data_IF_472634547995
#
_entry.id   IF_472634547995
#
_cell.length_a   1.000
_cell.length_b   1.000
_cell.length_c   1.000
_cell.angle_alpha   90.00
_cell.angle_beta   90.00
_cell.angle_gamma   90.00
#
_symmetry.space_group_name_H-M   'P 1'
#
loop_
_entity.id
_entity.type
_entity.pdbx_description
1 polymer ?
#
# COMPACT_ATOMS: atom_id res chain seq x y z
N UNK A 1 -45.19 76.99 21.38
CA UNK A 1 -45.58 75.37 21.40
C UNK A 1 -45.23 74.80 20.25
N UNK A 2 -44.29 73.46 20.36
CA UNK A 2 -44.22 72.45 19.75
C UNK A 2 -43.44 71.35 20.12
N UNK A 3 -43.92 70.94 21.39
CA UNK A 3 -42.65 69.99 22.25
C UNK A 3 -42.00 68.55 20.87
N UNK A 4 -40.92 68.63 20.48
CA UNK A 4 -40.22 67.49 19.86
C UNK A 4 -39.90 66.21 21.07
N UNK A 5 -40.53 65.30 20.70
CA UNK A 5 -39.88 63.82 21.73
C UNK A 5 -38.94 63.22 20.97
N UNK A 6 -37.83 62.92 21.36
CA UNK A 6 -36.77 61.81 20.81
C UNK A 6 -37.39 60.46 21.65
N UNK A 7 -37.24 59.48 20.64
CA UNK A 7 -37.08 57.76 21.30
C UNK A 7 -35.92 57.63 21.47
N UNK A 8 -35.72 57.14 22.14
CA UNK A 8 -34.70 56.23 23.01
C UNK A 8 -34.66 54.87 22.28
N UNK A 9 -33.28 54.42 21.44
CA UNK A 9 -32.90 53.28 21.21
C UNK A 9 -32.28 52.49 21.71
N UNK A 10 -33.51 51.52 22.30
CA UNK A 10 -32.26 50.46 23.30
C UNK A 10 -31.59 49.36 22.19
N UNK A 11 -30.16 49.30 22.56
CA UNK A 11 -29.80 48.17 22.01
C UNK A 11 -29.45 46.74 22.58
N UNK A 12 -29.98 45.97 22.71
CA UNK A 12 -30.11 44.69 22.60
C UNK A 12 -28.71 44.13 22.57
N UNK A 13 -28.03 43.55 23.23
CA UNK A 13 -26.95 42.83 23.49
C UNK A 13 -27.07 41.24 23.38
N UNK A 14 -27.39 40.51 22.08
CA UNK A 14 -26.99 38.90 22.04
C UNK A 14 -26.16 38.24 22.57
N UNK A 15 -25.78 37.54 23.39
CA UNK A 15 -24.27 36.89 23.67
C UNK A 15 -24.78 35.14 23.30
N UNK A 16 -24.01 35.28 21.99
CA UNK A 16 -24.42 33.89 21.46
C UNK A 16 -22.96 33.12 21.90
N UNK A 17 -23.26 32.36 23.25
CA UNK A 17 -22.28 31.73 23.62
C UNK A 17 -22.31 30.14 22.35
N UNK A 18 -21.23 30.03 21.45
CA UNK A 18 -20.60 29.18 20.77
C UNK A 18 -20.15 28.24 21.40
N UNK A 19 -20.22 26.94 21.30
CA UNK A 19 -19.84 25.60 21.98
C UNK A 19 -18.90 25.05 20.52
N UNK A 20 -17.39 25.00 21.70
CA UNK A 20 -16.09 24.43 20.47
C UNK A 20 -16.82 22.90 20.85
N UNK A 21 -17.48 22.18 19.47
CA UNK A 21 -17.22 20.67 18.96
C UNK A 21 -15.27 20.68 18.36
N UNK A 22 -14.66 20.14 19.66
CA UNK A 22 -13.40 19.54 19.13
C UNK A 22 -13.37 18.16 17.92
N UNK A 23 -14.00 18.28 16.73
CA UNK A 23 -13.51 17.70 15.80
C UNK A 23 -12.29 17.40 15.58
N UNK A 24 -11.41 16.20 16.14
CA UNK A 24 -10.29 16.05 15.09
C UNK A 24 -10.36 16.04 14.29
N UNK A 25 -9.45 17.43 13.64
CA UNK A 25 -9.16 17.39 12.00
C UNK A 25 -7.58 16.77 12.26
N UNK A 26 -7.89 15.49 11.56
CA UNK A 26 -5.82 15.64 10.82
C UNK A 26 -5.89 16.66 10.08
N UNK A 27 -4.91 17.12 11.21
CA UNK A 27 -4.14 18.24 9.90
C UNK A 27 -3.21 17.62 8.82
N UNK A 28 -3.74 18.22 7.62
CA UNK A 28 -2.84 18.40 6.31
C UNK A 28 -2.01 19.07 6.66
N UNK A 29 -0.98 18.52 6.72
CA UNK A 29 0.71 19.42 6.07
C UNK A 29 0.40 20.47 4.74
N UNK A 30 -0.63 21.15 4.72
CA UNK A 30 -0.15 22.16 3.66
C UNK A 30 0.65 23.03 4.20
N UNK A 31 1.79 22.79 3.35
CA UNK A 31 3.04 23.83 3.37
C UNK A 31 3.26 25.38 3.14
N UNK A 32 3.13 26.11 4.23
CA UNK A 32 3.23 27.53 4.19
C UNK A 32 3.84 28.44 3.06
N UNK A 33 3.29 29.03 2.65
CA UNK A 33 3.76 30.02 1.16
C UNK A 33 4.05 29.32 0.14
N UNK A 34 3.28 28.34 -0.56
CA UNK A 34 2.99 27.77 -2.08
C UNK A 34 4.08 27.62 -2.44
N UNK A 35 5.33 27.21 -1.57
CA UNK A 35 6.55 26.03 -2.20
C UNK A 35 6.58 25.10 -1.50
N UNK A 36 6.47 23.97 -3.12
CA UNK A 36 6.42 22.67 -2.51
C UNK A 36 7.92 22.18 -2.12
N UNK A 37 7.81 20.88 -1.70
CA UNK A 37 8.89 20.62 -1.23
C UNK A 37 10.27 20.45 -2.33
N UNK A 38 12.10 20.37 -2.06
CA UNK A 38 12.55 20.17 -2.92
C UNK A 38 13.41 19.23 -2.51
N UNK A 39 13.49 18.89 -0.95
CA UNK A 39 14.17 17.74 -0.98
C UNK A 39 13.55 16.60 0.45
N UNK A 40 12.79 15.68 -0.16
CA UNK A 40 11.68 14.76 0.24
C UNK A 40 13.16 13.91 0.63
N UNK A 41 13.08 13.37 1.64
CA UNK A 41 13.54 11.50 1.90
C UNK A 41 12.29 10.89 2.56
N UNK A 42 11.94 9.72 1.61
CA UNK A 42 11.39 8.87 1.75
C UNK A 42 11.90 7.39 2.92
N UNK A 43 11.35 7.12 3.83
CA UNK A 43 11.52 5.99 4.46
C UNK A 43 10.25 4.65 4.09
N UNK A 44 9.95 4.47 3.04
CA UNK A 44 8.88 3.75 2.72
C UNK A 44 8.99 3.66 0.98
N UNK A 45 9.04 2.06 0.87
CA UNK A 45 9.47 1.83 -0.71
C UNK A 45 8.29 2.16 -1.81
N UNK A 46 6.94 1.87 -0.55
CA UNK A 46 5.69 2.24 -1.37
C UNK A 46 5.71 3.76 -1.78
N UNK A 47 5.80 4.67 -1.24
CA UNK A 47 5.73 6.01 -1.12
C UNK A 47 6.63 6.47 -2.40
N UNK A 48 7.67 5.83 -2.26
CA UNK A 48 9.21 6.28 -3.31
C UNK A 48 8.60 6.44 -4.56
N UNK A 49 7.77 5.00 -4.80
CA UNK A 49 7.39 4.18 -6.53
C UNK A 49 6.15 5.58 -6.89
N UNK A 50 5.25 5.83 -5.41
CA UNK A 50 4.27 6.65 -5.92
C UNK A 50 5.23 7.96 -6.38
N UNK A 51 5.93 8.40 -5.47
CA UNK A 51 6.39 9.82 -5.71
C UNK A 51 7.19 10.09 -6.88
N UNK A 52 8.16 8.53 -7.39
CA UNK A 52 8.65 8.57 -9.04
C UNK A 52 7.59 8.85 -9.54
N UNK A 53 6.21 7.86 -9.69
CA UNK A 53 5.25 7.60 -10.59
C UNK A 53 4.49 8.96 -10.77
N UNK A 54 4.46 9.52 -9.91
CA UNK A 54 3.27 10.67 -10.37
C UNK A 54 4.66 12.14 -10.62
N UNK A 55 6.15 12.28 -10.75
CA UNK A 55 6.71 12.98 -11.46
C UNK A 55 7.59 13.71 -10.38
N UNK A 56 7.26 13.41 -9.10
CA UNK A 56 7.89 13.79 -8.09
C UNK A 56 9.72 13.44 -7.42
N UNK A 57 9.75 12.64 -8.24
CA UNK A 57 11.78 11.90 -7.99
C UNK A 57 12.58 13.01 -8.35
N UNK A 58 12.17 14.15 -8.92
CA UNK A 58 13.23 14.79 -8.73
C UNK A 58 13.44 16.14 -7.53
N UNK A 59 12.60 15.70 -6.58
CA UNK A 59 12.66 16.18 -5.08
C UNK A 59 12.88 15.18 -4.30
N UNK A 60 13.24 13.71 -4.35
CA UNK A 60 13.68 12.87 -3.75
C UNK A 60 14.96 13.04 -3.80
N UNK A 61 15.81 13.24 -2.17
CA UNK A 61 17.34 13.32 -2.01
C UNK A 61 17.66 12.10 -1.78
N UNK A 62 16.83 11.50 -0.73
CA UNK A 62 17.41 10.27 0.18
C UNK A 62 16.13 9.04 0.07
N UNK A 63 16.35 7.70 0.25
CA UNK A 63 15.50 6.94 0.42
C UNK A 63 15.97 5.82 1.43
N UNK A 64 14.98 4.95 2.01
CA UNK A 64 15.40 3.90 2.57
C UNK A 64 15.98 2.81 1.82
N UNK A 65 16.87 1.87 2.40
CA UNK A 65 17.61 0.79 1.88
C UNK A 65 16.51 0.03 1.19
N UNK A 66 15.28 -0.20 1.34
CA UNK A 66 15.15 -1.05 0.92
C UNK A 66 13.95 -0.44 -0.66
N UNK A 67 14.27 0.74 -0.50
CA UNK A 67 13.16 1.71 -1.41
C UNK A 67 14.15 1.38 -2.65
N UNK A 68 13.87 0.21 -3.89
CA UNK A 68 14.96 -0.15 -4.95
C UNK A 68 14.42 0.10 -6.48
N UNK A 69 12.92 0.28 -6.08
CA UNK A 69 12.41 1.13 -7.44
C UNK A 69 11.76 2.47 -7.24
N UNK A 70 11.95 3.14 -8.71
CA UNK A 70 12.93 2.85 -9.71
C UNK A 70 14.46 2.58 -9.71
N UNK A 71 14.98 2.83 -10.40
CA UNK A 71 16.40 2.31 -10.20
C UNK A 71 17.18 3.56 -10.08
N UNK A 72 16.68 4.58 -10.68
CA UNK A 72 17.14 5.88 -10.54
C UNK A 72 16.72 7.04 -9.21
N UNK A 73 16.21 6.14 -8.36
CA UNK A 73 16.06 6.50 -7.34
C UNK A 73 17.34 6.02 -6.38
N UNK A 74 17.62 7.28 -5.50
CA UNK A 74 19.20 7.80 -4.73
C UNK A 74 19.01 6.17 -3.63
N UNK A 75 20.67 5.45 -3.89
CA UNK A 75 20.75 4.18 -2.87
C UNK A 75 21.32 5.17 -1.72
N UNK A 76 20.48 4.53 -0.73
CA UNK A 76 21.22 5.29 0.62
C UNK A 76 21.34 3.94 1.73
N UNK A 77 21.68 4.31 2.72
CA UNK A 77 21.62 3.04 4.17
C UNK A 77 20.86 3.26 5.49
N UNK A 78 19.77 4.67 4.37
CA UNK A 78 18.50 4.54 5.67
C UNK A 78 17.85 3.24 6.07
N UNK A 79 17.83 3.76 7.59
CA UNK A 79 16.81 2.43 7.51
C UNK A 79 15.07 2.84 7.98
N UNK A 80 13.85 2.28 7.30
CA UNK A 80 12.82 2.28 7.82
C UNK A 80 12.26 1.45 9.12
N UNK A 81 13.21 0.59 9.60
CA UNK A 81 12.53 -0.06 10.39
C UNK A 81 13.48 0.50 11.64
N UNK A 82 14.77 1.07 11.29
CA UNK A 82 15.36 1.41 12.66
C UNK A 82 15.75 2.55 12.08
N UNK A 83 14.86 3.70 12.20
CA UNK A 83 15.61 5.37 11.48
C UNK A 83 16.17 5.89 12.61
N UNK A 84 17.43 6.14 12.22
CA UNK A 84 18.05 7.41 12.93
C UNK A 84 17.85 9.08 12.20
N UNK A 85 17.53 9.62 13.37
CA UNK A 85 16.54 11.01 12.99
C UNK A 85 17.73 11.92 12.54
N UNK A 86 18.90 11.83 13.08
CA UNK A 86 20.47 12.79 12.95
C UNK A 86 20.57 12.62 11.47
N UNK A 87 20.65 11.43 11.09
CA UNK A 87 21.23 10.75 9.90
C UNK A 87 19.90 11.31 8.28
N UNK A 88 18.90 11.07 8.99
CA UNK A 88 17.82 11.65 8.21
C UNK A 88 18.08 13.23 8.09
N UNK A 89 18.18 14.17 9.17
CA UNK A 89 18.38 15.46 9.64
C UNK A 89 19.43 16.35 8.69
N UNK A 90 21.30 15.09 8.74
CA UNK A 90 21.74 15.52 7.29
C UNK A 90 21.57 15.57 5.70
N UNK A 91 20.36 14.99 5.55
CA UNK A 91 19.86 15.47 4.42
C UNK A 91 19.01 16.31 3.75
N UNK A 92 18.97 17.25 4.84
CA UNK A 92 18.34 18.68 5.40
C UNK A 92 16.62 18.37 4.47
N UNK A 93 16.28 17.65 4.64
CA UNK A 93 14.62 17.35 4.28
C UNK A 93 14.34 18.39 4.49
N UNK A 94 12.66 19.00 3.62
CA UNK A 94 11.80 20.11 3.53
C UNK A 94 10.69 18.95 3.90
N UNK A 95 10.65 17.50 3.60
CA UNK A 95 9.71 16.48 3.55
C UNK A 95 9.83 15.22 4.08
N UNK A 96 9.39 14.51 5.00
CA UNK A 96 10.28 13.51 5.37
C UNK A 96 8.79 12.40 4.83
N UNK A 97 8.53 11.09 3.83
CA UNK A 97 7.41 10.42 3.86
C UNK A 97 7.96 9.21 4.51
N UNK A 98 6.90 8.51 5.40
CA UNK A 98 7.25 7.34 6.22
C UNK A 98 5.90 6.85 5.99
N UNK A 99 5.87 5.44 6.32
CA UNK A 99 4.78 3.98 6.70
C UNK A 99 4.58 4.10 8.23
N UNK A 100 5.15 3.22 8.69
CA UNK A 100 5.49 3.32 10.23
C UNK A 100 6.30 3.98 10.89
N UNK A 101 6.09 4.31 12.13
CA UNK A 101 6.39 5.45 13.52
C UNK A 101 7.38 4.61 14.68
N UNK A 102 8.16 3.55 13.89
CA UNK A 102 9.12 2.58 14.74
C UNK A 102 10.02 3.90 15.73
N UNK A 103 9.94 3.76 16.92
CA UNK A 103 10.82 4.77 17.72
C UNK A 103 10.43 5.93 17.98
N UNK A 104 9.16 6.01 17.68
CA UNK A 104 9.20 7.53 17.75
C UNK A 104 9.34 8.72 16.47
N UNK A 105 9.69 8.29 15.25
CA UNK A 105 10.36 9.08 14.39
C UNK A 105 9.90 10.57 14.19
N UNK A 106 8.51 10.37 14.33
CA UNK A 106 7.64 11.56 13.76
C UNK A 106 8.10 12.57 15.27
N UNK A 107 7.95 12.02 16.45
CA UNK A 107 8.54 13.12 17.83
C UNK A 107 10.13 13.70 17.59
N UNK A 108 10.97 12.58 17.36
CA UNK A 108 12.22 12.99 16.92
C UNK A 108 12.24 14.44 15.90
N UNK A 109 11.85 14.14 14.37
CA UNK A 109 11.36 14.98 13.16
C UNK A 109 10.96 16.36 13.63
N UNK A 110 9.84 16.16 14.34
CA UNK A 110 8.93 17.33 15.12
C UNK A 110 10.25 18.68 15.85
N UNK A 111 10.87 17.69 16.61
CA UNK A 111 12.03 18.03 17.21
C UNK A 111 12.54 18.73 16.61
N UNK A 112 13.09 19.18 15.31
CA UNK A 112 13.96 19.28 14.24
C UNK A 112 12.89 20.62 13.35
N UNK A 113 11.81 20.44 14.15
CA UNK A 113 11.04 20.97 13.13
C UNK A 113 10.72 20.42 11.12
N UNK A 114 11.53 19.60 11.11
CA UNK A 114 10.86 18.95 9.96
C UNK A 114 9.39 18.30 8.93
N UNK A 115 8.99 18.65 8.39
CA UNK A 115 7.67 18.32 8.26
C UNK A 115 7.60 17.07 7.79
N UNK A 116 6.53 16.13 7.70
CA UNK A 116 6.13 14.84 7.63
C UNK A 116 4.85 14.43 7.25
N UNK A 117 4.94 13.71 6.23
CA UNK A 117 4.00 12.55 6.04
C UNK A 117 3.65 11.36 6.02
N UNK A 118 2.64 10.86 6.98
CA UNK A 118 2.86 9.38 7.12
C UNK A 118 2.35 8.59 6.00
N UNK A 119 2.08 7.71 5.45
CA UNK A 119 1.43 6.74 4.35
C UNK A 119 1.66 5.53 5.11
N UNK A 120 0.30 5.02 5.94
CA UNK A 120 0.24 3.63 6.49
C UNK A 120 0.24 2.89 5.62
N UNK A 121 0.69 1.73 6.02
CA UNK A 121 0.17 0.47 4.96
C UNK A 121 -1.41 0.59 4.41
N UNK A 122 -1.66 0.12 3.08
CA UNK A 122 -2.52 0.50 2.55
C UNK A 122 -3.70 -1.30 2.88
N UNK A 123 -4.99 -1.10 3.03
CA UNK A 123 -5.64 -1.87 3.67
C UNK A 123 -6.37 -2.58 2.28
N UNK A 124 -7.04 -1.42 1.15
CA UNK A 124 -7.84 -1.69 -0.01
C UNK A 124 -6.70 -0.75 -1.26
N UNK A 125 -7.51 -1.21 -2.22
CA UNK A 125 -7.29 0.32 -3.64
C UNK A 125 -7.42 1.70 -3.03
N UNK A 126 -8.91 1.88 -2.89
CA UNK A 126 -9.02 3.15 -2.34
C UNK A 126 -7.97 4.12 -1.30
N UNK A 127 -7.02 3.54 -0.27
CA UNK A 127 -6.64 3.91 0.77
C UNK A 127 -5.34 4.30 -0.50
N UNK A 128 -4.39 3.25 -1.55
CA UNK A 128 -3.55 3.41 -2.25
C UNK A 128 -4.15 5.14 -3.25
N UNK A 129 -5.13 5.08 -3.50
CA UNK A 129 -5.49 5.54 -4.38
C UNK A 129 -5.72 7.91 -3.43
N UNK A 130 -5.96 7.30 -2.72
CA UNK A 130 -6.04 8.53 -1.66
C UNK A 130 -4.45 8.92 -1.21
N UNK A 131 -3.77 7.78 -0.80
CA UNK A 131 -2.20 8.36 -0.82
C UNK A 131 -1.60 8.75 -1.53
N UNK A 132 -2.10 8.34 -3.10
CA UNK A 132 -1.20 9.18 -4.24
C UNK A 132 -1.89 10.66 -4.46
N UNK A 133 -3.15 11.03 -4.07
CA UNK A 133 -3.47 12.19 -4.02
C UNK A 133 -2.83 12.96 -2.74
N UNK A 134 -2.79 12.70 -1.72
CA UNK A 134 -1.41 13.25 -0.63
C UNK A 134 -0.61 13.71 -1.06
N UNK A 135 0.12 12.46 -1.66
CA UNK A 135 1.61 12.95 -2.20
C UNK A 135 1.34 14.16 -3.56
N UNK A 136 0.44 13.91 -4.05
CA UNK A 136 0.40 14.41 -5.10
C UNK A 136 -0.07 16.40 -5.32
N UNK A 137 -0.67 16.63 -3.68
CA UNK A 137 -1.15 17.76 -3.03
C UNK A 137 0.20 17.74 -2.18
N UNK A 138 0.98 17.55 -1.67
CA UNK A 138 1.89 17.24 -1.01
C UNK A 138 3.22 17.68 -1.88
N UNK A 139 3.42 17.76 -3.24
CA UNK A 139 4.51 17.59 -3.90
C UNK A 139 4.74 18.84 -4.96
N UNK A 140 2.71 18.83 -5.47
CA UNK A 140 3.15 20.06 -6.47
C UNK A 140 2.49 19.07 -7.67
N UNK A 141 1.96 17.89 -7.79
CA UNK A 141 2.12 16.81 -8.70
C UNK A 141 0.38 16.60 -8.84
N UNK A 142 -0.39 17.23 -8.68
CA UNK A 142 -1.78 17.08 -8.56
C UNK A 142 -2.66 16.21 -9.58
N UNK A 143 -2.08 16.88 -10.75
CA UNK A 143 -2.53 16.16 -12.04
C UNK A 143 -1.99 15.17 -12.46
N UNK A 144 -1.23 14.69 -12.07
CA UNK A 144 -0.11 13.56 -12.43
C UNK A 144 -0.73 12.26 -11.59
N UNK A 145 -1.26 13.03 -10.45
CA UNK A 145 -1.23 11.88 -9.16
C UNK A 145 -2.88 11.33 -9.33
N UNK A 146 -3.06 12.34 -9.93
CA UNK A 146 -5.27 11.97 -10.47
C UNK A 146 -4.69 11.07 -11.38
N UNK A 147 -4.33 11.45 -12.71
CA UNK A 147 -4.19 10.85 -14.19
C UNK A 147 -3.48 9.15 -13.71
N UNK A 148 -2.59 9.14 -12.81
CA UNK A 148 -2.20 7.41 -12.60
C UNK A 148 -2.98 7.15 -11.48
N UNK A 149 -4.33 7.48 -10.69
CA UNK A 149 -4.80 6.44 -9.95
C UNK A 149 -6.03 6.53 -11.29
N UNK A 150 -6.45 7.38 -12.16
CA UNK A 150 -7.50 7.04 -13.43
C UNK A 150 -6.80 5.84 -13.86
N UNK A 151 -5.74 5.89 -14.26
CA UNK A 151 -5.29 4.86 -14.99
C UNK A 151 -5.45 3.56 -14.38
N UNK A 152 -4.48 3.33 -13.23
CA UNK A 152 -4.73 2.33 -11.96
C UNK A 152 -6.04 2.03 -12.22
N UNK A 153 -7.29 2.56 -11.56
CA UNK A 153 -8.17 1.91 -11.85
C UNK A 153 -9.21 1.20 -12.81
N UNK A 154 -8.83 2.46 -14.36
CA UNK A 154 -8.97 1.18 -15.60
C UNK A 154 -8.74 0.39 -15.91
N UNK A 155 -7.00 -0.50 -15.69
CA UNK A 155 -6.71 -1.73 -15.48
C UNK A 155 -6.95 -2.22 -15.36
N UNK A 156 -6.95 -2.13 -14.07
CA UNK A 156 -7.69 -3.17 -12.75
C UNK A 156 -9.12 -3.55 -13.40
N UNK A 157 -10.30 -2.68 -14.03
CA UNK A 157 -11.28 -3.15 -14.06
C UNK A 157 -11.24 -4.12 -15.25
N UNK A 158 -10.30 -3.56 -16.45
CA UNK A 158 -10.14 -4.18 -17.58
C UNK A 158 -9.65 -5.55 -17.17
N UNK A 159 -8.43 -5.66 -16.12
CA UNK A 159 -8.10 -6.89 -15.61
C UNK A 159 -9.62 -7.67 -14.72
N UNK A 160 -10.26 -7.29 -14.10
CA UNK A 160 -11.26 -7.71 -13.68
C UNK A 160 -12.29 -8.74 -14.80
N UNK A 161 -12.53 -7.76 -15.61
CA UNK A 161 -13.49 -7.55 -16.64
C UNK A 161 -13.26 -9.03 -17.69
N UNK A 162 -11.99 -9.29 -18.13
CA UNK A 162 -11.72 -10.05 -19.36
C UNK A 162 -11.08 -11.45 -17.93
N UNK A 163 -11.49 -11.54 -16.79
CA UNK A 163 -10.52 -12.37 -16.29
C UNK A 163 -11.44 -13.59 -15.37
N UNK A 164 -12.62 -13.50 -15.37
CA UNK A 164 -13.79 -14.26 -14.43
C UNK A 164 -13.47 -15.61 -14.91
N UNK A 165 -12.84 -16.64 -14.24
CA UNK A 165 -12.88 -17.69 -14.74
C UNK A 165 -14.21 -18.47 -14.33
N UNK A 166 -15.00 -19.54 -15.02
CA UNK A 166 -16.09 -20.20 -15.29
C UNK A 166 -15.78 -20.59 -13.62
N UNK A 167 -15.40 -21.07 -12.79
CA UNK A 167 -15.17 -21.61 -11.50
C UNK A 167 -14.75 -20.65 -10.66
N UNK A 168 -14.44 -20.63 -9.87
CA UNK A 168 -13.68 -19.99 -8.68
C UNK A 168 -12.39 -20.94 -8.47
N UNK A 169 -11.21 -19.76 -8.69
CA UNK A 169 -10.10 -20.65 -8.90
C UNK A 169 -9.69 -20.44 -7.02
N UNK A 170 -8.95 -21.40 -6.18
CA UNK A 170 -8.62 -21.69 -5.07
C UNK A 170 -7.12 -21.27 -5.37
N UNK A 171 -6.51 -20.37 -4.39
CA UNK A 171 -5.43 -19.94 -4.20
C UNK A 171 -4.37 -19.85 -2.75
N UNK A 172 -3.41 -20.57 -2.72
CA UNK A 172 -2.56 -20.09 -1.15
C UNK A 172 -1.39 -19.29 -2.00
N UNK A 173 -1.27 -18.03 -1.10
CA UNK A 173 -0.04 -17.30 -1.01
C UNK A 173 1.22 -17.38 -0.13
N UNK A 174 2.19 -17.45 -0.18
CA UNK A 174 3.29 -17.65 0.56
C UNK A 174 3.89 -16.34 0.96
N UNK A 175 4.16 -16.13 1.79
CA UNK A 175 4.69 -15.32 2.36
C UNK A 175 6.48 -15.51 2.94
N UNK A 176 6.48 -16.62 3.42
CA UNK A 176 7.97 -17.16 3.35
C UNK A 176 7.95 -18.73 4.13
N UNK A 177 9.17 -19.24 3.94
CA UNK A 177 8.98 -20.86 3.83
C UNK A 177 8.08 -21.40 5.41
N UNK A 178 7.76 -20.37 6.42
CA UNK A 178 7.21 -20.59 7.58
C UNK A 178 6.16 -20.92 7.55
N UNK A 179 5.02 -20.72 6.02
CA UNK A 179 3.85 -21.23 5.68
C UNK A 179 2.85 -19.90 6.15
N UNK A 180 3.40 -18.69 6.49
CA UNK A 180 2.84 -17.40 6.59
C UNK A 180 1.73 -17.15 5.30
N UNK A 181 0.42 -16.77 5.20
CA UNK A 181 -0.60 -16.24 4.15
C UNK A 181 -0.91 -15.26 4.20
N UNK A 182 -1.49 -14.91 3.62
CA UNK A 182 -2.62 -13.26 3.45
C UNK A 182 -3.59 -13.54 3.08
N UNK A 183 -4.62 -13.41 4.03
CA UNK A 183 -6.33 -13.68 3.96
C UNK A 183 -6.83 -12.41 2.91
N UNK A 184 -7.68 -12.95 2.56
CA UNK A 184 -8.63 -11.98 1.39
C UNK A 184 -8.89 -10.40 1.93
N UNK A 185 -8.74 -10.47 3.17
CA UNK A 185 -8.86 -9.33 4.33
C UNK A 185 -8.01 -8.50 4.08
N UNK A 186 -6.75 -8.75 3.88
CA UNK A 186 -5.22 -8.13 3.18
C UNK A 186 -5.30 -7.46 2.29
N UNK A 187 -4.53 -5.86 1.88
CA UNK A 187 -4.64 -5.08 0.39
C UNK A 187 -4.16 -6.56 -0.87
N UNK A 188 -3.40 -7.60 -0.25
CA UNK A 188 -3.06 -8.26 -1.57
C UNK A 188 -4.06 -9.27 -1.45
N UNK A 189 -4.68 -10.07 -0.58
CA UNK A 189 -5.72 -10.50 -0.55
C UNK A 189 -7.30 -10.17 -1.82
N UNK A 190 -6.74 -8.47 -1.46
CA UNK A 190 -8.44 -7.80 -2.22
C UNK A 190 -8.05 -8.05 -3.69
N UNK A 191 -6.38 -7.86 -3.96
CA UNK A 191 -6.18 -7.76 -5.83
C UNK A 191 -6.65 -9.36 -6.11
N UNK A 192 -6.19 -10.43 -5.04
CA UNK A 192 -6.63 -11.85 -5.92
C UNK A 192 -8.11 -11.59 -6.09
N UNK A 193 -9.02 -11.30 -5.16
CA UNK A 193 -10.36 -11.25 -5.20
C UNK A 193 -11.14 -10.30 -6.56
N UNK A 194 -10.75 -9.13 -7.18
CA UNK A 194 -10.84 -8.58 -8.47
C UNK A 194 -10.86 -9.72 -9.39
N UNK A 195 -9.92 -10.43 -9.36
CA UNK A 195 -10.09 -11.86 -10.57
C UNK A 195 -11.31 -12.67 -10.62
N UNK A 196 -12.12 -12.72 -8.54
CA UNK A 196 -12.82 -13.51 -8.59
C UNK A 196 -12.19 -14.83 -7.84
N UNK A 197 -10.80 -15.04 -7.49
CA UNK A 197 -10.26 -16.15 -6.75
C UNK A 197 -10.64 -16.45 -5.04
N UNK A 198 -10.81 -17.62 -4.65
CA UNK A 198 -10.34 -17.97 -3.09
C UNK A 198 -9.53 -18.18 -2.67
N UNK A 199 -8.98 -17.31 -1.31
CA UNK A 199 -8.51 -17.75 -0.86
C UNK A 199 -8.47 -18.81 0.17
N UNK A 200 -7.58 -20.29 0.48
CA UNK A 200 -7.74 -20.95 0.99
C UNK A 200 -7.01 -20.59 2.77
N UNK A 201 -6.61 -19.30 3.10
CA UNK A 201 -5.81 -19.24 4.41
C UNK A 201 -6.98 -18.59 5.01
N UNK A 202 -8.03 -18.20 4.37
CA UNK A 202 -9.16 -16.82 5.13
C UNK A 202 -10.22 -18.06 6.15
N UNK A 203 -10.74 -19.45 5.65
CA UNK A 203 -10.76 -20.43 6.96
C UNK A 203 -9.98 -20.93 7.74
N UNK A 204 -8.68 -20.35 7.73
CA UNK A 204 -7.19 -20.74 8.86
C UNK A 204 -7.29 -19.42 9.54
N UNK A 205 -7.54 -18.39 9.32
CA UNK A 205 -7.21 -16.99 10.20
C UNK A 205 -8.73 -16.88 10.81
N UNK A 206 -7.99 -17.74 12.45
CA UNK A 206 -8.78 -17.87 13.19
C UNK A 206 -9.10 -16.44 14.66
N UNK A 207 -7.50 -15.56 14.43
CA UNK A 207 -7.85 -15.07 15.12
C UNK A 207 -7.81 -13.32 14.36
N UNK A 208 -8.46 -13.52 13.13
CA UNK A 208 -8.43 -12.45 11.99
C UNK A 208 -7.44 -11.64 12.30
N UNK A 209 -6.15 -11.81 12.08
CA UNK A 209 -5.01 -11.14 11.86
C UNK A 209 -4.83 -10.54 10.14
N UNK A 210 -5.23 -11.44 9.50
CA UNK A 210 -5.40 -11.45 8.13
C UNK A 210 -3.98 -12.27 7.75
N UNK A 211 -2.76 -12.53 8.65
CA UNK A 211 -1.81 -12.96 8.49
C UNK A 211 -1.54 -14.22 9.22
N UNK A 212 -2.46 -15.70 8.77
CA UNK A 212 -2.38 -16.55 9.67
C UNK A 212 -1.03 -17.51 8.97
N UNK A 213 -1.08 -18.23 9.84
CA UNK A 213 0.41 -19.26 10.19
C UNK A 213 -0.17 -20.47 9.58
N UNK A 214 -0.28 -21.41 8.14
CA UNK A 214 -0.48 -22.65 7.85
C UNK A 214 -0.05 -23.86 8.12
N UNK A 215 -0.04 -25.32 8.29
CA UNK A 215 0.26 -25.73 8.22
C UNK A 215 0.53 -26.12 6.86
N UNK A 216 1.35 -27.92 6.38
CA UNK A 216 1.91 -28.29 5.32
C UNK A 216 0.90 -28.86 4.98
N UNK A 217 -0.11 -29.80 6.29
CA UNK A 217 -0.82 -30.50 6.25
C UNK A 217 -2.23 -30.04 5.77
N UNK A 218 -2.30 -28.78 6.39
CA UNK A 218 -3.84 -27.80 5.17
C UNK A 218 -3.73 -27.57 4.63
N UNK A 219 -2.63 -27.08 3.76
CA UNK A 219 -2.14 -26.67 2.38
C UNK A 219 -2.38 -27.70 1.50
N UNK A 220 -2.00 -29.32 1.51
CA UNK A 220 -1.80 -30.90 0.83
C UNK A 220 -3.68 -30.60 0.84
N UNK A 221 -4.31 -30.95 2.24
CA UNK A 221 -6.15 -30.99 2.42
C UNK A 221 -6.26 -29.92 1.35
N UNK A 222 -6.64 -28.57 1.57
CA UNK A 222 -7.28 -27.66 0.94
C UNK A 222 -6.99 -27.50 -0.63
N UNK A 223 -5.72 -28.12 -1.09
CA UNK A 223 -5.54 -29.16 -2.33
C UNK A 223 -5.46 -27.39 -3.37
N UNK A 224 -4.58 -26.41 -3.49
CA UNK A 224 -5.26 -24.96 -4.84
C UNK A 224 -4.46 -25.26 -5.76
N UNK A 225 -5.91 -24.42 -6.62
CA UNK A 225 -5.13 -24.72 -7.85
C UNK A 225 -4.50 -23.49 -8.29
N UNK A 226 -3.70 -22.85 -7.20
CA UNK A 226 -2.42 -22.12 -7.76
C UNK A 226 -2.18 -21.40 -6.05
N UNK A 227 -0.81 -21.72 -6.28
CA UNK A 227 0.22 -21.18 -5.62
C UNK A 227 0.94 -19.46 -5.82
N UNK A 228 0.81 -19.05 -5.04
CA UNK A 228 1.86 -17.56 -5.45
C UNK A 228 2.70 -17.47 -4.59
N UNK A 229 3.91 -17.15 -4.90
CA UNK A 229 5.27 -17.31 -4.39
C UNK A 229 6.24 -15.83 -3.69
N UNK A 230 5.62 -15.56 -2.99
CA UNK A 230 6.32 -13.98 -2.70
C UNK A 230 7.32 -14.13 -1.91
N UNK A 231 8.46 -14.89 -1.61
CA UNK A 231 9.35 -15.27 -0.88
C UNK A 231 10.67 -15.95 -2.14
N UNK A 232 10.58 -15.62 -3.22
CA UNK A 232 11.51 -15.98 -4.05
C UNK A 232 12.92 -15.17 -4.01
N UNK A 233 13.18 -14.12 -3.69
CA UNK A 233 14.44 -13.35 -3.60
C UNK A 233 14.69 -13.24 -2.41
N UNK A 234 13.98 -13.03 -1.16
CA UNK A 234 14.47 -13.20 0.11
C UNK A 234 14.80 -14.61 0.84
N UNK A 235 14.22 -15.99 -0.20
CA UNK A 235 14.01 -16.99 0.71
C UNK A 235 14.07 -18.06 -0.10
N UNK A 236 14.24 -17.71 -1.51
CA UNK A 236 15.08 -18.78 -3.05
C UNK A 236 13.82 -19.37 -3.00
N UNK A 237 12.41 -19.45 -2.66
CA UNK A 237 11.30 -20.51 -3.20
C UNK A 237 10.83 -20.07 -4.23
N UNK A 238 10.77 -21.47 -5.10
CA UNK A 238 10.35 -21.77 -6.72
C UNK A 238 9.54 -22.94 -6.53
N UNK A 239 9.27 -23.19 -8.42
CA UNK A 239 8.46 -24.57 -8.27
C UNK A 239 8.94 -25.25 -7.67
N UNK A 240 10.05 -25.77 -8.26
CA UNK A 240 11.14 -27.17 -7.62
C UNK A 240 11.11 -26.72 -6.09
N UNK A 241 11.51 -26.13 -5.41
CA UNK A 241 11.14 -26.39 -4.25
C UNK A 241 10.27 -26.61 -3.64
N UNK A 242 9.36 -26.04 -3.82
CA UNK A 242 7.73 -26.67 -3.66
C UNK A 242 7.34 -27.73 -3.97
N UNK A 243 7.67 -28.03 -5.07
CA UNK A 243 7.60 -29.71 -5.37
C UNK A 243 8.30 -30.80 -4.83
N UNK A 244 9.19 -30.41 -3.72
CA UNK A 244 10.12 -31.24 -3.26
C UNK A 244 9.72 -31.00 -1.54
N UNK A 245 8.64 -30.33 -1.31
CA UNK A 245 8.17 -30.40 0.16
C UNK A 245 7.11 -32.19 0.37
N UNK A 246 7.41 -32.53 1.18
CA UNK A 246 6.42 -33.75 1.59
C UNK A 246 5.25 -34.16 1.35
N UNK A 247 4.60 -34.46 0.04
CA UNK A 247 3.25 -34.68 -0.49
C UNK A 247 2.80 -33.79 -1.38
N UNK A 248 3.60 -32.85 -1.55
CA UNK A 248 3.06 -31.85 -2.29
C UNK A 248 3.32 -31.05 -3.75
N UNK A 249 3.91 -32.52 -4.16
CA UNK A 249 3.55 -32.83 -5.12
C UNK A 249 2.89 -33.71 -6.02
N UNK A 250 2.07 -34.01 -5.09
CA UNK A 250 0.47 -34.29 -5.27
C UNK A 250 -0.35 -33.44 -5.92
N UNK A 251 -0.43 -31.93 -5.42
CA UNK A 251 -1.00 -30.97 -5.06
C UNK A 251 -1.46 -30.49 -6.82
N UNK A 252 -2.78 -30.01 -6.89
CA UNK A 252 -2.96 -30.05 -8.09
C UNK A 252 -2.39 -28.23 -8.96
N UNK A 253 -2.10 -27.27 -7.80
CA UNK A 253 -1.34 -26.71 -8.03
C UNK A 253 0.06 -26.76 -8.87
N UNK A 254 0.62 -27.71 -8.32
CA UNK A 254 2.32 -28.44 -8.79
C UNK A 254 2.16 -29.08 -10.13
N UNK A 255 0.96 -30.07 -10.02
CA UNK A 255 0.84 -30.89 -11.48
C UNK A 255 0.29 -29.99 -12.39
N UNK A 256 -0.26 -28.94 -12.65
CA UNK A 256 -0.59 -28.20 -13.61
C UNK A 256 -0.02 -26.78 -13.96
N UNK A 257 1.10 -26.87 -13.06
CA UNK A 257 2.30 -25.69 -13.41
C UNK A 257 1.51 -25.02 -12.26
N UNK A 258 0.62 -24.47 -11.84
CA UNK A 258 0.30 -23.57 -11.13
C UNK A 258 1.12 -22.83 -9.96
N UNK A 259 2.17 -23.10 -9.87
CA UNK A 259 3.34 -21.94 -8.93
C UNK A 259 3.70 -21.03 -9.48
N UNK A 260 3.20 -20.11 -9.36
CA UNK A 260 3.76 -18.54 -9.65
C UNK A 260 4.90 -17.69 -9.06
N UNK A 261 5.86 -18.03 -9.43
CA UNK A 261 7.22 -17.29 -8.42
C UNK A 261 6.73 -15.69 -9.13
N UNK A 262 6.24 -15.37 -7.94
CA UNK A 262 6.03 -13.49 -7.18
C UNK A 262 7.70 -12.80 -7.57
N UNK A 263 7.81 -11.65 -7.97
CA UNK A 263 8.65 -10.71 -7.55
C UNK A 263 8.42 -10.11 -5.99
N UNK A 264 8.91 -10.38 -5.03
CA UNK A 264 8.74 -10.24 -3.83
C UNK A 264 8.41 -9.01 -3.49
N UNK A 265 9.00 -8.15 -4.18
CA UNK A 265 8.82 -5.89 -3.97
C UNK A 265 7.63 -6.21 -4.18
N UNK A 266 7.02 -6.63 -5.54
CA UNK A 266 5.48 -6.18 -6.26
C UNK A 266 5.05 -7.00 -5.61
N UNK A 267 4.83 -8.11 -4.83
CA UNK A 267 4.01 -8.71 -3.90
C UNK A 267 3.77 -8.32 -2.59
N UNK A 268 4.84 -7.65 -2.37
CA UNK A 268 4.57 -6.86 -0.54
C UNK A 268 4.11 -5.46 -0.67
N UNK A 269 4.13 -4.41 -2.36
CA UNK A 269 4.24 -2.75 -2.01
C UNK A 269 2.76 -2.94 -2.86
N UNK A 270 2.07 -1.79 -1.47
CA UNK A 270 0.33 -1.26 -1.98
C UNK A 270 0.40 0.04 -3.14
N UNK A 271 1.25 0.22 -3.81
CA UNK A 271 1.85 1.26 -4.60
C UNK A 271 1.47 0.87 -6.50
N UNK A 272 1.94 2.02 -6.91
CA UNK A 272 1.81 1.25 -8.54
C UNK A 272 1.66 0.28 -9.19
N UNK A 273 2.74 -0.38 -8.96
CA UNK A 273 2.79 -1.70 -9.92
C UNK A 273 1.75 -2.88 -9.12
N UNK A 274 0.69 -2.38 -8.23
CA UNK A 274 -0.02 -3.30 -7.94
C UNK A 274 -1.48 -4.20 -9.25
N UNK A 275 -0.72 -3.04 -10.00
CA UNK A 275 -1.63 -3.88 -11.73
C UNK A 275 -0.52 -4.40 -11.99
N UNK A 276 0.62 -4.42 -12.11
CA UNK A 276 1.25 -5.50 -12.42
C UNK A 276 1.73 -6.46 -11.97
N UNK A 277 0.88 -6.69 -10.45
CA UNK A 277 0.89 -7.51 -10.07
C UNK A 277 -0.20 -8.60 -10.38
N UNK A 278 -1.42 -8.06 -10.74
CA UNK A 278 -2.53 -8.34 -11.17
C UNK A 278 -2.73 -8.89 -12.46
N UNK A 279 -1.66 -8.07 -13.44
CA UNK A 279 -1.05 -8.93 -14.67
C UNK A 279 -1.04 -10.11 -14.80
N UNK A 280 -0.07 -10.36 -14.08
CA UNK A 280 0.92 -11.58 -13.92
C UNK A 280 0.51 -12.56 -13.09
N UNK A 281 -0.83 -12.57 -12.34
CA UNK A 281 -2.14 -13.46 -11.71
C UNK A 281 -3.04 -13.65 -12.83
N UNK A 282 -3.22 -12.93 -13.53
CA UNK A 282 -4.42 -12.99 -14.54
C UNK A 282 -4.04 -13.84 -15.78
N UNK A 283 -2.80 -13.54 -16.28
CA UNK A 283 -1.86 -14.26 -17.47
C UNK A 283 -1.96 -15.42 -16.80
N UNK A 284 -1.84 -16.31 -15.60
CA UNK A 284 -1.84 -17.15 -14.95
C UNK A 284 -2.69 -18.09 -14.89
N UNK A 285 -3.72 -17.73 -14.94
CA UNK A 285 -5.19 -17.27 -14.82
C UNK A 285 -5.30 -17.81 -16.31
N UNK A 286 -5.47 -17.38 -17.19
CA UNK A 286 -5.62 -17.84 -18.57
C UNK A 286 -5.28 -18.99 -19.00
N UNK A 287 -3.75 -19.30 -18.54
CA UNK A 287 -2.73 -20.37 -18.96
C UNK A 287 -3.47 -21.58 -18.35
N UNK A 288 -3.75 -21.88 -16.97
CA UNK A 288 -4.66 -22.44 -16.63
C UNK A 288 -6.03 -22.96 -17.21
N UNK A 289 -7.01 -21.77 -17.71
CA UNK A 289 -7.97 -22.36 -18.43
C UNK A 289 -8.14 -22.70 -19.79
N UNK A 290 -6.92 -22.21 -20.28
CA UNK A 290 -6.31 -22.63 -21.93
C UNK A 290 -6.37 -23.84 -21.75
N UNK A 291 -5.23 -24.98 -20.78
CA UNK A 291 -5.12 -26.18 -20.75
C UNK A 291 -6.23 -27.12 -20.72
N UNK A 292 -7.26 -26.72 -19.72
CA UNK A 292 -8.56 -27.67 -19.50
C UNK A 292 -8.12 -28.23 -18.22
N UNK A 293 -9.34 -29.12 -17.52
CA UNK A 293 -8.61 -30.16 -16.64
C UNK A 293 -8.22 -31.19 -17.58
#
# INVERSE_FOLDING_TARGET
MRRHLVPLALLLLALVAGGCSQDGTSTDAAAPDGQFPKRIVSLSPTATEMLFAIGAGGQVVAVDSNSNYPAEAPKTELSAYQPNVEAIAGYQPDLVVYSDDPGELKAGLDKLSIPVLQQPAATKLDDTYAQLDQLGKATGHVAEAGQLATTMRAEIEKLAAAQRPERPLTYYHELDKNLYSATSKTFIGQLYAQLGMENIADAADKEATGYPQLSAEYVVKADPDLIFLADTKCCGQSATTVAARDGWDQLTAVKTGGVVELDDDIASRWGPRAVDFLKTVAAKVQTLEAVGP
#
